data_IF_199635576930
#
_entry.id   IF_199635576930
#
_cell.length_a   1.000
_cell.length_b   1.000
_cell.length_c   1.000
_cell.angle_alpha   90.00
_cell.angle_beta   90.00
_cell.angle_gamma   90.00
#
_symmetry.space_group_name_H-M   'P 1'
#
loop_
_entity.id
_entity.type
_entity.pdbx_description
1 polymer ?
#
# COMPACT_ATOMS: atom_id res chain seq x y z
N UNK A 1 8.97 0.89 -24.61
CA UNK A 1 8.43 -0.27 -24.93
C UNK A 1 8.05 -0.70 -22.96
N UNK A 2 6.82 -0.27 -22.80
CA UNK A 2 6.33 -0.84 -21.54
C UNK A 2 4.73 -0.30 -21.07
N UNK A 3 4.21 0.46 -22.16
CA UNK A 3 2.83 1.26 -21.85
C UNK A 3 1.65 0.67 -22.56
N UNK A 4 1.21 -0.14 -23.32
CA UNK A 4 0.52 -0.86 -23.43
C UNK A 4 -0.57 -1.80 -23.28
N UNK A 5 -0.03 -2.23 -21.71
CA UNK A 5 -1.18 -3.41 -21.50
C UNK A 5 -0.67 -3.05 -19.93
N UNK A 6 -1.93 -1.99 -19.26
CA UNK A 6 -2.12 -1.76 -18.04
C UNK A 6 -3.17 -2.32 -17.42
N UNK A 7 -3.51 -3.60 -18.09
CA UNK A 7 -4.60 -4.48 -17.11
C UNK A 7 -4.39 -5.21 -16.76
N UNK A 8 -2.49 -5.62 -16.64
CA UNK A 8 -1.67 -6.42 -15.36
C UNK A 8 -1.86 -6.80 -14.51
N UNK A 9 -1.85 -5.26 -14.00
CA UNK A 9 -1.30 -4.92 -12.63
C UNK A 9 -2.30 -4.35 -11.73
N UNK A 10 -3.53 -3.51 -12.31
CA UNK A 10 -5.00 -3.08 -11.71
C UNK A 10 -6.13 -3.88 -12.46
N UNK A 11 -6.81 -4.39 -11.90
CA UNK A 11 -7.93 -5.22 -12.46
C UNK A 11 -8.70 -4.12 -12.09
N UNK A 12 -9.99 -3.94 -13.32
CA UNK A 12 -10.88 -2.91 -13.61
C UNK A 12 -12.25 -2.38 -12.14
N UNK A 13 -11.95 -3.45 -11.78
CA UNK A 13 -12.81 -2.83 -10.09
C UNK A 13 -12.06 -1.99 -9.12
N UNK A 14 -10.60 -2.59 -9.26
CA UNK A 14 -9.90 -1.54 -8.63
C UNK A 14 -9.13 -0.03 -9.17
N UNK A 15 -9.25 -0.21 -10.32
CA UNK A 15 -8.80 1.14 -11.09
C UNK A 15 -9.91 2.52 -10.65
N UNK A 16 -11.24 1.72 -10.47
CA UNK A 16 -12.68 2.79 -10.12
C UNK A 16 -11.90 3.71 -8.87
N UNK A 17 -11.49 2.45 -7.65
CA UNK A 17 -11.33 2.93 -6.33
C UNK A 17 -10.16 3.62 -6.18
N UNK A 18 -8.93 3.67 -7.04
CA UNK A 18 -8.02 4.40 -7.18
C UNK A 18 -8.00 5.69 -7.68
N UNK A 19 -8.87 6.02 -7.90
CA UNK A 19 -9.50 7.66 -8.91
C UNK A 19 -10.23 8.06 -8.04
N UNK A 20 -9.46 9.28 -7.33
CA UNK A 20 -10.46 10.46 -6.62
C UNK A 20 -10.15 11.34 -7.40
N UNK A 21 -11.76 12.05 -7.02
CA UNK A 21 -12.51 12.84 -7.84
C UNK A 21 -11.77 13.84 -8.95
N UNK A 22 -10.31 14.26 -8.57
CA UNK A 22 -9.36 14.92 -8.64
C UNK A 22 -7.99 14.57 -9.56
N UNK A 23 -8.29 13.16 -10.24
CA UNK A 23 -7.01 12.38 -10.46
C UNK A 23 -6.09 12.19 -9.46
N UNK A 24 -5.94 12.32 -8.16
CA UNK A 24 -5.45 11.86 -7.23
C UNK A 24 -5.09 9.96 -7.06
N UNK A 25 -4.36 9.25 -7.15
CA UNK A 25 -4.16 8.50 -7.35
C UNK A 25 -3.54 7.55 -6.07
N UNK A 26 -4.40 7.20 -5.14
CA UNK A 26 -3.92 6.40 -3.93
C UNK A 26 -2.73 5.69 -3.88
N UNK A 27 -1.91 5.48 -3.25
CA UNK A 27 -0.49 4.95 -3.55
C UNK A 27 -0.74 3.64 -3.08
N UNK A 28 -0.35 2.42 -4.34
CA UNK A 28 -0.82 0.61 -4.11
C UNK A 28 0.52 0.51 -3.51
N UNK A 29 0.05 -0.83 -3.24
CA UNK A 29 1.55 -2.09 -2.90
C UNK A 29 0.92 -3.43 -3.75
N UNK A 30 1.78 -3.52 -3.78
CA UNK A 30 2.13 -5.38 -5.01
C UNK A 30 2.09 -6.43 -4.16
N UNK A 31 1.54 -7.47 -4.82
CA UNK A 31 1.62 -8.99 -3.81
C UNK A 31 1.93 -9.58 -5.48
N UNK A 32 2.72 -10.66 -5.84
CA UNK A 32 2.91 -11.04 -6.67
C UNK A 32 2.95 -10.35 -8.28
N UNK A 33 3.08 -9.62 -8.05
CA UNK A 33 2.62 -8.28 -8.90
C UNK A 33 1.54 -7.73 -9.09
N UNK A 34 0.96 -7.99 -8.52
CA UNK A 34 -0.60 -7.76 -9.01
C UNK A 34 -0.96 -6.52 -7.55
N UNK A 35 -1.66 -5.27 -7.80
CA UNK A 35 -2.26 -4.61 -6.73
C UNK A 35 -3.04 -5.39 -5.81
N UNK A 36 -2.52 -5.58 -4.41
CA UNK A 36 -3.07 -5.69 -3.52
C UNK A 36 -3.87 -5.08 -2.38
N UNK A 37 -3.47 -3.83 -2.86
CA UNK A 37 -4.31 -2.83 -1.86
C UNK A 37 -3.52 -1.27 -1.68
N UNK A 38 -3.88 -0.41 -0.76
CA UNK A 38 -3.71 1.26 -0.79
C UNK A 38 -2.07 1.03 0.32
N UNK A 39 -1.93 2.43 0.58
CA UNK A 39 -1.60 2.70 2.01
C UNK A 39 -1.04 4.12 2.26
N UNK A 40 -1.13 4.66 3.56
CA UNK A 40 -1.11 5.81 3.68
C UNK A 40 0.00 6.44 4.68
N UNK A 41 0.44 7.05 4.74
CA UNK A 41 1.97 7.49 5.69
C UNK A 41 0.97 8.47 6.54
N UNK A 42 0.80 8.10 7.92
CA UNK A 42 0.55 9.47 9.07
C UNK A 42 1.72 9.83 9.67
N UNK A 43 2.02 11.26 10.27
CA UNK A 43 2.79 11.29 11.32
C UNK A 43 2.20 11.92 12.52
N UNK A 44 2.66 11.61 13.78
CA UNK A 44 2.35 12.35 14.77
C UNK A 44 3.29 12.79 15.93
N UNK A 45 3.94 13.57 16.85
CA UNK A 45 4.66 13.33 17.64
C UNK A 45 5.49 12.77 17.43
N UNK A 46 6.48 12.47 16.84
CA UNK A 46 7.32 12.64 16.76
C UNK A 46 7.74 10.58 16.16
N UNK A 47 6.58 10.49 15.44
CA UNK A 47 6.22 8.79 15.23
C UNK A 47 5.79 8.94 13.07
N UNK A 48 6.25 8.01 12.98
CA UNK A 48 5.53 7.78 11.41
C UNK A 48 4.96 6.64 11.18
N UNK A 49 3.92 6.45 11.12
CA UNK A 49 3.00 5.00 10.99
C UNK A 49 2.53 5.20 9.34
N UNK A 50 3.30 3.97 8.66
CA UNK A 50 2.71 3.51 6.99
C UNK A 50 1.23 2.36 7.59
N UNK A 51 0.48 2.80 7.15
CA UNK A 51 -1.03 2.36 7.50
C UNK A 51 -1.51 1.55 6.24
N UNK A 52 -1.48 0.18 5.87
CA UNK A 52 -1.40 -0.40 4.53
C UNK A 52 -2.58 -1.17 4.72
N UNK A 53 -3.69 -1.37 3.95
CA UNK A 53 -4.90 -1.79 3.54
C UNK A 53 -5.38 -2.21 2.01
N UNK A 54 -4.99 -4.01 2.56
CA UNK A 54 -5.47 -4.62 1.50
C UNK A 54 -6.79 -4.40 1.24
N UNK A 55 -7.22 -4.61 0.02
CA UNK A 55 -8.37 -4.80 -0.95
C UNK A 55 -9.27 -5.71 -0.90
N UNK A 56 -9.13 -7.16 -0.83
CA UNK A 56 -10.17 -8.43 -1.52
C UNK A 56 -10.05 -9.42 -0.40
N UNK A 57 -8.78 -9.48 0.78
CA UNK A 57 -8.80 -10.33 1.16
C UNK A 57 -7.80 -10.16 2.20
N UNK A 58 -7.28 -10.90 3.33
CA UNK A 58 -6.60 -11.10 4.34
C UNK A 58 -5.31 -11.07 3.54
N UNK A 59 -3.88 -10.85 3.66
CA UNK A 59 -3.02 -11.35 3.66
C UNK A 59 -2.36 -12.63 4.10
N UNK A 60 -1.79 -13.36 2.90
CA UNK A 60 -1.45 -14.76 3.97
C UNK A 60 0.06 -14.33 4.46
N UNK A 61 0.15 -15.20 5.69
CA UNK A 61 1.21 -15.03 6.74
C UNK A 61 3.02 -14.57 5.54
N UNK A 62 3.11 -14.95 4.44
CA UNK A 62 3.88 -14.94 3.93
C UNK A 62 4.08 -13.32 3.31
N UNK A 63 2.97 -13.29 2.82
CA UNK A 63 2.76 -11.77 2.09
C UNK A 63 2.68 -10.34 3.18
N UNK A 64 2.11 -10.72 4.24
CA UNK A 64 2.02 -9.84 5.34
C UNK A 64 3.59 -9.44 5.68
N UNK A 65 4.50 -10.33 6.04
CA UNK A 65 5.84 -10.26 6.12
C UNK A 65 6.52 -9.92 5.28
N UNK A 66 6.44 -10.08 3.92
CA UNK A 66 6.88 -9.42 3.09
C UNK A 66 6.73 -8.05 2.64
N UNK A 67 5.13 -7.43 2.64
CA UNK A 67 4.62 -6.19 2.96
C UNK A 67 5.16 -5.43 3.64
N UNK A 68 5.38 -5.73 5.20
CA UNK A 68 5.66 -5.29 6.47
C UNK A 68 7.36 -4.75 6.76
N UNK A 69 7.86 -5.79 5.58
CA UNK A 69 9.45 -5.65 5.71
C UNK A 69 9.90 -4.66 4.67
N UNK A 70 8.76 -4.18 3.64
CA UNK A 70 9.07 -3.51 2.60
C UNK A 70 8.48 -2.07 2.90
N UNK A 71 7.14 -2.06 3.56
CA UNK A 71 7.15 -1.18 4.66
C UNK A 71 7.79 -0.39 5.72
N UNK A 72 8.74 -0.87 6.11
CA UNK A 72 9.46 -0.71 7.17
C UNK A 72 10.81 0.28 6.10
N UNK A 73 11.01 -0.26 4.82
CA UNK A 73 12.08 0.20 4.12
C UNK A 73 11.77 1.48 3.83
N UNK A 74 10.10 1.85 3.02
CA UNK A 74 9.64 2.42 2.67
C UNK A 74 9.32 3.87 3.56
N UNK A 75 9.01 3.39 5.12
CA UNK A 75 9.12 4.16 6.50
C UNK A 75 10.69 5.30 6.29
N UNK A 76 11.26 4.05 6.54
CA UNK A 76 13.27 4.59 6.21
C UNK A 76 13.51 5.40 5.79
N UNK A 77 13.08 5.26 3.92
CA UNK A 77 13.33 6.56 2.71
C UNK A 77 12.46 7.17 3.13
N UNK A 78 11.15 7.41 3.52
CA UNK A 78 9.77 8.97 3.44
C UNK A 78 10.59 9.56 5.06
N UNK A 79 10.68 8.61 5.99
CA UNK A 79 10.79 9.54 7.69
C UNK A 79 12.27 9.37 8.13
N UNK A 80 13.60 9.36 7.20
CA UNK A 80 14.85 8.69 8.06
C UNK A 80 15.14 9.58 9.48
N UNK A 81 14.52 10.82 9.51
CA UNK A 81 14.62 11.24 11.06
C UNK A 81 13.99 11.39 11.98
N UNK A 82 12.64 10.16 11.69
CA UNK A 82 11.64 10.00 12.80
C UNK A 82 11.83 8.62 13.67
N UNK A 83 12.38 8.17 14.88
CA UNK A 83 12.70 7.50 15.94
C UNK A 83 11.83 6.29 15.58
N UNK A 84 10.72 6.51 15.76
CA UNK A 84 9.38 5.68 16.17
C UNK A 84 8.54 5.41 14.36
N UNK A 85 9.03 4.36 14.20
CA UNK A 85 8.51 3.95 12.70
C UNK A 85 7.99 3.09 13.06
N UNK A 86 6.33 2.55 12.59
CA UNK A 86 5.44 1.48 12.86
C UNK A 86 4.88 1.38 11.23
N UNK A 87 4.90 0.14 10.83
CA UNK A 87 3.75 -0.72 9.70
C UNK A 87 2.57 -1.04 10.43
N UNK A 88 1.60 -0.39 9.91
CA UNK A 88 0.11 -1.34 10.68
C UNK A 88 -0.42 -1.91 8.88
N UNK A 89 -0.43 -2.76 9.05
CA UNK A 89 -1.10 -3.74 8.25
C UNK A 89 -2.72 -4.07 8.57
N UNK A 90 -3.88 -3.60 8.11
CA UNK A 90 -5.30 -3.18 8.54
C UNK A 90 -6.17 -5.10 7.74
N UNK A 91 -6.69 -5.41 8.63
CA UNK A 91 -7.36 -6.61 7.87
C UNK A 91 -8.28 -6.06 6.53
N UNK A 92 -8.20 -6.90 5.45
CA UNK A 92 -9.38 -6.01 4.35
C UNK A 92 -10.51 -5.43 4.70
N UNK A 93 -10.52 -4.59 3.69
CA UNK A 93 -11.80 -4.10 4.36
C UNK A 93 -13.03 -4.83 2.99
N UNK A 94 -13.77 -5.50 3.56
CA UNK A 94 -14.97 -6.17 2.90
C UNK A 94 -15.76 -4.92 1.91
N UNK A 95 -15.73 -5.24 0.53
CA UNK A 95 -16.55 -4.43 0.29
C UNK A 95 -17.94 -4.59 -0.15
#
# INVERSE_FOLDING_TARGET
>A
LSHADRTRIISDQHRKRMWKVNGLIDPSFLVDGYVAGTWQLTKAKGEARLNVTPFDRPLAPAEYHAVEAEGQRLLTFLEPRTERRHVAVHNSVET
#
